data_IF_480861064671
#
_entry.id   IF_480861064671
#
_cell.length_a   1.000
_cell.length_b   1.000
_cell.length_c   1.000
_cell.angle_alpha   90.00
_cell.angle_beta   90.00
_cell.angle_gamma   90.00
#
_symmetry.space_group_name_H-M   'P 1'
#
loop_
_entity.id
_entity.type
_entity.pdbx_description
1 polymer ?
#
# COMPACT_ATOMS: atom_id res chain seq x y z
N UNK A 1 -22.73 -12.41 -14.61
CA UNK A 1 -22.97 -12.18 -16.37
C UNK A 1 -21.77 -12.42 -16.83
N UNK A 2 -21.14 -12.96 -17.14
CA UNK A 2 -19.83 -13.54 -18.31
C UNK A 2 -20.31 -13.38 -19.60
N UNK A 3 -20.97 -12.28 -20.85
CA UNK A 3 -20.80 -12.80 -22.23
C UNK A 3 -19.90 -12.78 -23.25
N UNK A 4 -18.55 -12.36 -22.71
CA UNK A 4 -17.98 -11.84 -23.89
C UNK A 4 -16.46 -12.50 -23.85
N UNK A 5 -16.32 -13.77 -23.14
CA UNK A 5 -14.86 -14.26 -23.15
C UNK A 5 -15.24 -15.65 -22.72
N UNK A 6 -15.16 -16.64 -24.10
CA UNK A 6 -14.63 -18.38 -23.90
C UNK A 6 -13.17 -18.18 -24.44
N UNK A 7 -12.40 -16.43 -24.45
CA UNK A 7 -11.22 -17.17 -24.90
C UNK A 7 -10.14 -16.81 -23.69
N UNK A 8 -10.51 -15.89 -22.62
CA UNK A 8 -9.87 -16.08 -21.22
C UNK A 8 -10.16 -16.64 -20.15
N UNK A 9 -10.81 -18.08 -20.52
CA UNK A 9 -10.89 -18.86 -19.40
C UNK A 9 -10.05 -19.79 -18.78
N UNK A 10 -8.54 -19.64 -19.16
CA UNK A 10 -8.03 -20.10 -18.67
C UNK A 10 -6.83 -19.64 -17.48
N UNK A 11 -6.97 -18.02 -18.00
CA UNK A 11 -6.21 -17.05 -16.60
C UNK A 11 -7.48 -17.08 -15.40
N UNK A 12 -8.24 -16.74 -15.23
CA UNK A 12 -9.15 -16.93 -14.31
C UNK A 12 -9.13 -17.91 -13.31
N UNK A 13 -8.34 -19.25 -13.33
CA UNK A 13 -8.25 -19.99 -11.62
C UNK A 13 -7.00 -19.62 -11.43
N UNK A 14 -6.15 -19.21 -12.04
CA UNK A 14 -4.97 -18.14 -11.43
C UNK A 14 -5.33 -17.48 -10.34
N UNK A 15 -5.77 -16.53 -10.89
CA UNK A 15 -5.71 -15.08 -10.14
C UNK A 15 -7.19 -15.54 -9.12
N UNK A 16 -8.15 -16.42 -9.33
CA UNK A 16 -9.20 -16.68 -8.10
C UNK A 16 -9.06 -17.36 -6.98
N UNK A 17 -7.31 -17.92 -7.04
CA UNK A 17 -7.11 -18.56 -5.60
C UNK A 17 -6.03 -17.86 -4.47
N UNK A 18 -6.21 -16.39 -4.79
CA UNK A 18 -5.72 -15.81 -3.65
C UNK A 18 -7.03 -15.76 -2.31
N UNK A 19 -6.56 -16.53 -1.86
CA UNK A 19 -7.78 -16.22 -0.73
C UNK A 19 -7.73 -15.28 0.23
N UNK A 20 -8.66 -14.26 -0.15
CA UNK A 20 -8.27 -12.98 0.78
C UNK A 20 -8.96 -13.14 1.54
N UNK A 21 -7.87 -12.89 2.92
CA UNK A 21 -8.01 -13.18 4.10
C UNK A 21 -8.35 -11.97 5.42
N UNK A 22 -8.04 -11.15 4.93
CA UNK A 22 -7.94 -9.63 5.95
C UNK A 22 -9.56 -9.17 5.64
N UNK A 23 -9.78 -8.65 6.72
CA UNK A 23 -10.76 -7.66 6.73
C UNK A 23 -10.36 -6.58 6.69
N UNK A 24 -11.12 -5.57 6.21
CA UNK A 24 -11.50 -4.18 6.22
C UNK A 24 -10.66 -3.38 7.81
N UNK A 25 -11.38 -3.69 8.66
CA UNK A 25 -10.85 -2.91 9.76
C UNK A 25 -9.68 -3.87 10.28
N UNK A 26 -9.07 -4.94 10.22
CA UNK A 26 -7.85 -5.62 10.03
C UNK A 26 -6.75 -4.77 9.12
N UNK A 27 -6.90 -4.55 7.91
CA UNK A 27 -6.73 -3.69 6.54
C UNK A 27 -5.80 -2.58 6.79
N UNK A 28 -7.01 -1.40 7.69
CA UNK A 28 -7.12 -0.43 8.41
C UNK A 28 -5.46 -0.21 9.94
N UNK A 29 -5.92 -1.15 10.67
CA UNK A 29 -5.18 -1.35 11.39
C UNK A 29 -3.55 -1.71 11.54
N UNK A 30 -3.14 -2.16 9.99
CA UNK A 30 -2.13 -2.38 9.25
C UNK A 30 -1.21 -1.41 7.99
N UNK A 31 -2.15 -0.60 7.85
CA UNK A 31 -2.09 0.99 7.27
C UNK A 31 -1.65 1.84 8.21
N UNK A 32 -2.08 1.49 9.37
CA UNK A 32 -1.38 2.56 10.90
C UNK A 32 0.11 2.25 11.11
N UNK A 33 0.11 0.73 11.33
CA UNK A 33 1.02 0.42 11.73
C UNK A 33 2.21 0.47 10.55
N UNK A 34 2.09 0.50 9.08
CA UNK A 34 3.17 0.95 8.11
C UNK A 34 3.28 2.24 8.01
N UNK A 35 2.13 3.40 8.24
CA UNK A 35 2.26 4.72 8.26
C UNK A 35 3.58 5.00 9.29
N UNK A 36 3.14 4.74 10.55
CA UNK A 36 4.33 4.96 11.79
C UNK A 36 5.33 4.46 11.80
N UNK A 37 5.93 3.22 10.69
CA UNK A 37 6.90 2.66 10.19
C UNK A 37 7.34 3.56 9.07
N UNK A 38 6.81 4.40 8.68
CA UNK A 38 7.49 5.68 7.53
C UNK A 38 7.77 6.62 8.56
N UNK A 39 6.93 6.67 9.49
CA UNK A 39 7.50 8.07 10.18
C UNK A 39 8.31 7.86 11.45
N UNK A 40 8.83 6.43 11.50
CA UNK A 40 9.95 6.02 12.62
C UNK A 40 11.11 5.85 11.82
N UNK A 41 10.77 5.01 10.79
CA UNK A 41 11.95 4.14 10.21
C UNK A 41 13.00 4.99 9.25
N UNK A 42 12.74 6.20 8.83
CA UNK A 42 13.79 7.01 8.33
C UNK A 42 14.98 7.24 9.42
N UNK A 43 14.58 7.66 10.27
CA UNK A 43 15.17 8.59 11.45
C UNK A 43 16.37 7.02 11.69
N UNK A 44 15.59 5.99 12.55
CA UNK A 44 16.30 5.14 12.70
C UNK A 44 17.20 4.17 11.61
N UNK A 45 16.95 4.27 10.37
CA UNK A 45 17.98 4.47 9.36
C UNK A 45 19.09 5.19 8.99
N UNK A 46 18.93 6.13 9.20
CA UNK A 46 19.71 7.27 9.08
C UNK A 46 19.31 8.06 7.57
N UNK A 47 18.23 7.91 7.31
CA UNK A 47 17.99 8.63 6.06
C UNK A 47 18.60 9.78 5.49
N UNK A 48 18.49 10.07 4.64
CA UNK A 48 18.72 11.55 3.93
C UNK A 48 17.32 12.44 3.91
N UNK A 49 17.56 14.00 3.92
CA UNK A 49 16.63 15.00 4.25
C UNK A 49 15.18 15.25 3.06
N UNK A 50 15.40 14.28 2.14
CA UNK A 50 14.98 13.74 0.96
C UNK A 50 13.86 12.68 1.04
N UNK A 51 14.35 11.84 1.76
CA UNK A 51 13.76 10.32 2.09
C UNK A 51 13.22 10.96 3.90
N UNK A 52 13.72 11.50 4.38
CA UNK A 52 12.61 12.19 5.87
C UNK A 52 11.86 12.92 5.12
N UNK A 53 11.30 13.64 4.65
CA UNK A 53 10.37 14.35 3.86
C UNK A 53 9.91 13.47 3.09
N UNK A 54 9.57 12.69 2.10
CA UNK A 54 9.03 11.50 1.40
C UNK A 54 8.59 10.81 2.28
N UNK A 55 8.89 10.45 3.50
CA UNK A 55 8.52 9.00 4.09
C UNK A 55 7.36 9.95 5.16
N UNK A 56 7.83 11.19 5.86
CA UNK A 56 6.85 11.89 6.83
C UNK A 56 5.19 11.88 5.81
N UNK A 57 5.81 12.20 4.78
CA UNK A 57 4.42 12.66 3.92
C UNK A 57 3.59 11.64 3.33
N UNK A 58 4.13 10.53 2.91
CA UNK A 58 3.20 9.09 2.83
C UNK A 58 3.06 8.70 3.93
N UNK A 59 3.77 9.03 5.26
CA UNK A 59 3.17 7.94 6.18
C UNK A 59 2.46 9.15 6.82
N UNK A 60 2.14 10.01 6.74
CA UNK A 60 1.44 10.99 7.31
C UNK A 60 -0.20 10.47 6.43
N UNK A 61 -0.37 10.27 5.18
CA UNK A 61 -1.36 10.21 4.29
C UNK A 61 -1.73 8.99 4.56
N UNK A 62 -1.00 7.87 4.84
CA UNK A 62 -1.57 6.37 4.89
C UNK A 62 -2.21 6.61 6.83
N UNK A 63 -1.56 7.08 7.26
CA UNK A 63 -2.15 7.40 8.45
C UNK A 63 -3.70 8.08 8.45
N UNK A 64 -3.56 8.76 8.18
CA UNK A 64 -4.69 9.50 7.73
C UNK A 64 -6.18 8.98 7.02
N UNK A 65 -5.96 7.51 6.39
CA UNK A 65 -6.46 6.79 5.49
C UNK A 65 -6.97 5.96 6.41
N UNK A 66 -5.76 5.42 7.42
CA UNK A 66 -5.98 4.12 8.48
C UNK A 66 -7.30 4.94 9.22
N UNK A 67 -6.98 5.70 10.07
CA UNK A 67 -8.05 6.76 10.79
C UNK A 67 -9.39 6.96 10.22
N UNK A 68 -9.27 7.11 8.78
CA UNK A 68 -10.24 7.69 8.04
C UNK A 68 -11.84 6.55 8.19
N UNK A 69 -11.01 5.30 7.81
CA UNK A 69 -11.46 4.19 8.20
C UNK A 69 -12.64 3.53 6.80
N UNK A 70 -12.78 2.41 6.71
CA UNK A 70 -13.56 1.81 5.34
C UNK A 70 -14.83 2.78 5.31
N UNK A 71 -15.61 3.49 6.10
CA UNK A 71 -16.53 3.96 6.03
C UNK A 71 -16.57 5.86 5.18
N UNK A 72 -15.32 6.03 5.38
CA UNK A 72 -15.37 7.32 4.98
C UNK A 72 -15.23 7.71 3.63
N UNK A 73 -15.36 6.95 2.80
CA UNK A 73 -14.89 6.73 1.28
C UNK A 73 -15.96 5.27 0.91
N UNK A 74 -15.98 5.44 -0.30
CA UNK A 74 -16.54 4.44 -1.20
C UNK A 74 -15.30 2.81 -1.47
N UNK A 75 -15.59 1.97 -1.04
CA UNK A 75 -14.75 1.14 -0.99
C UNK A 75 -13.73 0.99 -2.39
N UNK A 76 -14.60 1.43 -3.92
CA UNK A 76 -13.58 1.99 -4.67
C UNK A 76 -12.50 2.44 -4.81
N UNK A 77 -12.72 3.47 -4.22
CA UNK A 77 -11.99 5.06 -4.03
C UNK A 77 -10.81 4.23 -2.96
N UNK A 78 -11.41 3.64 -1.97
CA UNK A 78 -10.27 3.45 -0.86
C UNK A 78 -9.25 2.27 -1.69
N UNK A 79 -9.92 1.55 -2.07
CA UNK A 79 -8.30 0.35 -2.90
C UNK A 79 -8.23 1.30 -4.45
N UNK A 80 -8.66 2.07 -4.96
CA UNK A 80 -7.64 2.64 -6.10
C UNK A 80 -6.92 3.56 -5.34
N UNK A 81 -6.76 4.42 -4.07
CA UNK A 81 -6.03 5.39 -3.28
C UNK A 81 -4.69 4.37 -2.91
N UNK A 82 -5.00 3.22 -2.37
CA UNK A 82 -4.19 2.49 -1.89
C UNK A 82 -3.20 1.58 -3.06
N UNK A 83 -3.69 1.55 -3.93
CA UNK A 83 -2.69 1.02 -5.15
C UNK A 83 -1.84 1.97 -5.49
N UNK A 84 -2.80 3.35 -6.20
CA UNK A 84 -1.69 5.04 -5.93
C UNK A 84 -0.44 4.94 -5.21
N UNK A 85 -0.99 4.76 -3.96
CA UNK A 85 -0.03 4.82 -2.89
C UNK A 85 1.13 4.12 -2.93
N UNK A 86 0.68 2.78 -3.18
CA UNK A 86 1.68 1.73 -3.52
C UNK A 86 2.71 1.79 -4.65
N UNK A 87 1.96 2.74 -5.39
CA UNK A 87 2.87 3.31 -6.47
C UNK A 87 4.09 4.04 -6.40
N UNK A 88 3.37 5.12 -5.71
CA UNK A 88 4.29 6.26 -5.29
C UNK A 88 5.36 5.87 -4.26
N UNK A 89 4.82 4.96 -3.44
CA UNK A 89 6.14 4.10 -2.29
C UNK A 89 7.04 3.76 -3.05
N UNK A 90 6.56 2.53 -4.18
CA UNK A 90 7.44 2.12 -5.42
C UNK A 90 8.17 3.35 -5.80
N UNK A 91 7.76 3.87 -6.45
CA UNK A 91 8.56 4.80 -7.25
C UNK A 91 9.55 5.84 -6.68
N UNK A 92 8.96 6.25 -5.35
CA UNK A 92 9.61 7.22 -4.33
C UNK A 92 10.74 6.79 -4.09
N UNK A 93 10.45 5.41 -4.03
CA UNK A 93 11.72 4.84 -3.21
C UNK A 93 12.79 4.29 -4.15
N UNK A 94 12.58 3.85 -5.14
CA UNK A 94 13.74 3.83 -6.36
C UNK A 94 13.91 5.01 -6.94
N UNK A 95 13.47 6.34 -6.67
CA UNK A 95 14.23 7.67 -6.92
C UNK A 95 15.30 7.63 -6.15
N UNK A 96 14.73 7.50 -4.76
CA UNK A 96 15.94 7.75 -3.51
C UNK A 96 17.16 7.03 -3.56
N UNK A 97 16.99 5.73 -3.99
CA UNK A 97 18.04 4.98 -4.08
C UNK A 97 18.72 5.22 -5.12
N UNK A 98 18.08 5.49 -6.15
CA UNK A 98 18.97 6.13 -7.66
C UNK A 98 19.89 7.56 -6.88
N UNK A 99 19.32 8.13 -6.04
CA UNK A 99 19.98 9.49 -5.61
C UNK A 99 20.77 9.78 -4.79
N UNK A 100 20.96 7.87 -4.55
CA UNK A 100 21.76 8.05 -3.11
C UNK A 100 21.53 8.00 -1.60
N UNK A 101 20.32 8.13 -1.61
CA UNK A 101 19.25 8.11 -0.44
C UNK A 101 18.87 6.40 -0.37
N UNK A 102 19.68 5.13 -0.16
CA UNK A 102 19.93 4.42 -0.42
C UNK A 102 18.70 3.80 1.37
N UNK A 103 18.82 4.63 2.49
CA UNK A 103 18.31 3.80 3.85
C UNK A 103 16.95 4.64 3.74
N UNK A 104 16.08 5.79 2.68
CA UNK A 104 14.82 6.48 2.38
C UNK A 104 14.22 5.05 1.38
N UNK A 105 14.94 4.83 0.46
CA UNK A 105 14.42 4.25 -0.40
C UNK A 105 14.44 3.12 -0.32
N UNK A 106 15.01 2.49 1.06
CA UNK A 106 14.48 1.33 1.57
C UNK A 106 13.59 1.29 2.22
N UNK A 107 13.33 1.85 3.26
CA UNK A 107 12.12 2.31 3.76
C UNK A 107 10.72 2.74 3.01
N UNK A 108 11.02 3.23 2.04
CA UNK A 108 9.34 3.65 0.79
C UNK A 108 9.22 1.98 0.73
N UNK A 109 9.82 0.96 -0.12
CA UNK A 109 10.41 0.41 -0.71
C UNK A 109 9.68 -1.10 0.13
N UNK A 110 9.86 -1.16 1.50
CA UNK A 110 9.74 -2.48 2.14
C UNK A 110 7.70 -1.72 2.76
N UNK A 111 7.79 -0.62 2.69
CA UNK A 111 6.31 -0.19 3.16
C UNK A 111 5.41 -0.18 1.49
N UNK A 112 6.34 -0.43 1.17
CA UNK A 112 4.89 -0.27 -0.23
C UNK A 112 5.01 -1.63 -0.92
N UNK A 113 6.26 -2.91 -0.59
CA UNK A 113 5.19 -4.09 -0.83
C UNK A 113 4.53 -5.06 0.26
N UNK A 114 4.35 -3.93 1.52
CA UNK A 114 3.44 -4.91 2.61
C UNK A 114 2.23 -4.44 2.29
N UNK A 115 2.38 -3.18 1.63
CA UNK A 115 1.00 -2.19 1.39
C UNK A 115 0.70 -3.19 0.25
N UNK A 116 1.18 -3.50 -1.30
CA UNK A 116 1.00 -4.10 -2.01
C UNK A 116 0.34 -5.69 -1.36
N UNK A 117 0.59 -6.00 -0.73
CA UNK A 117 0.46 -7.45 -0.03
C UNK A 117 -0.76 -7.42 0.44
N UNK A 118 -0.89 -5.92 1.49
CA UNK A 118 -2.51 -5.78 2.26
C UNK A 118 -3.91 -5.98 1.13
N UNK A 119 -3.09 -5.08 -0.20
CA UNK A 119 -4.34 -4.59 -0.85
C UNK A 119 -4.73 -5.77 -1.76
N UNK A 120 -3.44 -6.71 -1.56
CA UNK A 120 -3.88 -8.28 -2.77
C UNK A 120 -5.10 -9.22 -1.78
N UNK A 121 -4.51 -8.95 -0.41
CA UNK A 121 -5.08 -10.27 0.57
C UNK A 121 -6.73 -9.63 1.44
N UNK A 122 -6.77 -8.29 1.15
CA UNK A 122 -8.34 -7.91 1.53
C UNK A 122 -9.31 -8.10 0.78
N UNK A 123 -10.57 -8.31 1.83
CA UNK A 123 -11.73 -8.06 1.00
C UNK A 123 -12.27 -6.94 1.06
N UNK A 124 -12.24 -6.83 -0.08
CA UNK A 124 -12.93 -5.50 -0.65
C UNK A 124 -14.56 -5.51 -0.47
N UNK A 125 -15.24 -6.06 0.74
CA UNK A 125 -16.47 -6.23 0.55
C UNK A 125 -16.82 -5.43 2.15
N UNK A 126 -17.82 -4.75 2.59
CA UNK A 126 -18.54 -4.18 3.66
C UNK A 126 -19.59 -5.53 4.15
N UNK A 127 -19.19 -5.87 5.18
CA UNK A 127 -19.84 -7.08 5.98
C UNK A 127 -21.32 -6.34 6.50
#
# INVERSE_FOLDING_TARGET
MCPLSQIWRPICPILGNVTRSLSLPLHSALELLGGLALLAGPFLLGAGPAGLVAAISLGALLIGMALAGPDALPITAHQSFDLMLVAVLAGAGLGLALSGDLAGGVVLAVVGALELTLVSLTRWVRA
#
